data_IF_113869909599
#
_entry.id   IF_113869909599
#
_cell.length_a   1.000
_cell.length_b   1.000
_cell.length_c   1.000
_cell.angle_alpha   90.00
_cell.angle_beta   90.00
_cell.angle_gamma   90.00
#
_symmetry.space_group_name_H-M   'P 1'
#
loop_
_entity.id
_entity.type
_entity.pdbx_description
1 polymer ?
#
# COMPACT_ATOMS: atom_id res chain seq x y z
N UNK A 1 3.46 -24.18 -0.40
CA UNK A 1 1.71 -23.80 -0.85
C UNK A 1 0.95 -23.40 0.48
N UNK A 2 0.79 -24.65 1.65
CA UNK A 2 0.34 -24.52 2.86
C UNK A 2 0.78 -23.02 3.37
N UNK A 3 1.85 -22.62 4.05
CA UNK A 3 2.33 -21.39 4.50
C UNK A 3 1.91 -20.42 3.72
N UNK A 4 1.26 -20.49 2.48
CA UNK A 4 0.99 -18.98 1.59
C UNK A 4 -0.87 -18.84 1.88
N UNK A 5 -1.43 -20.00 2.06
CA UNK A 5 -2.68 -20.21 2.68
C UNK A 5 -2.74 -19.49 4.04
N UNK A 6 -1.76 -19.57 4.86
CA UNK A 6 -1.93 -19.41 5.91
C UNK A 6 -1.73 -18.14 6.56
N UNK A 7 -0.90 -17.86 5.78
CA UNK A 7 -0.40 -16.14 5.55
C UNK A 7 -1.25 -15.25 4.85
N UNK A 8 -2.15 -15.84 4.20
CA UNK A 8 -3.46 -14.89 3.47
C UNK A 8 -4.69 -14.96 4.74
N UNK A 9 -4.70 -16.37 5.12
CA UNK A 9 -5.99 -16.39 6.41
C UNK A 9 -5.45 -15.10 7.69
N UNK A 10 -4.10 -15.51 8.18
CA UNK A 10 -3.51 -14.27 8.95
C UNK A 10 -3.89 -12.73 8.41
N UNK A 11 -3.38 -12.50 7.21
CA UNK A 11 -3.61 -10.64 6.58
C UNK A 11 -5.13 -10.40 6.63
N UNK A 12 -5.91 -11.74 5.76
CA UNK A 12 -7.39 -10.82 6.20
C UNK A 12 -7.88 -11.38 7.67
N UNK A 13 -7.58 -12.05 8.50
CA UNK A 13 -8.39 -11.61 10.00
C UNK A 13 -7.68 -10.52 10.43
N UNK A 14 -6.22 -10.20 10.34
CA UNK A 14 -5.58 -9.06 10.56
C UNK A 14 -6.81 -7.94 10.10
N UNK A 15 -6.70 -7.22 8.66
CA UNK A 15 -7.83 -6.31 8.14
C UNK A 15 -9.10 -6.57 8.56
N UNK A 16 -9.88 -7.58 8.94
CA UNK A 16 -10.94 -7.78 9.20
C UNK A 16 -11.49 -7.10 10.70
N UNK A 17 -10.39 -7.39 11.70
CA UNK A 17 -10.43 -7.03 13.11
C UNK A 17 -9.62 -5.65 12.99
N UNK A 18 -8.94 -5.12 12.23
CA UNK A 18 -7.90 -3.46 12.28
C UNK A 18 -9.34 -2.66 11.88
N UNK A 19 -10.03 -3.21 10.78
CA UNK A 19 -10.90 -2.13 9.82
C UNK A 19 -11.73 -1.61 10.33
N UNK A 20 -12.97 -2.71 11.20
CA UNK A 20 -14.05 -1.63 12.09
C UNK A 20 -13.40 -0.65 12.92
N UNK A 21 -11.98 -0.66 13.16
CA UNK A 21 -11.29 0.71 14.49
C UNK A 21 -10.64 1.59 14.10
N UNK A 22 -9.99 1.08 12.56
CA UNK A 22 -9.39 2.34 11.62
C UNK A 22 -10.24 3.39 11.32
N UNK A 23 -11.72 2.92 10.56
CA UNK A 23 -12.57 3.36 9.69
C UNK A 23 -13.07 4.80 10.64
N UNK A 24 -13.55 4.75 11.74
CA UNK A 24 -14.27 5.66 12.28
C UNK A 24 -12.69 6.88 12.61
N UNK A 25 -11.74 6.05 12.97
CA UNK A 25 -10.69 7.33 13.31
C UNK A 25 -10.18 7.99 11.51
N UNK A 26 -10.36 7.37 10.62
CA UNK A 26 -10.09 8.23 9.20
C UNK A 26 -11.20 8.60 8.74
N UNK A 27 -12.77 8.50 9.04
CA UNK A 27 -13.46 9.41 9.41
C UNK A 27 -13.14 11.23 10.01
N UNK A 28 -12.99 10.45 11.21
CA UNK A 28 -12.24 12.30 11.37
C UNK A 28 -11.01 12.65 11.26
N UNK A 29 -10.65 12.26 10.34
CA UNK A 29 -9.10 12.64 9.86
C UNK A 29 -9.65 13.20 8.37
N UNK A 30 -10.48 12.96 7.81
CA UNK A 30 -11.27 13.52 6.66
C UNK A 30 -12.31 14.30 6.97
N UNK A 31 -12.35 15.32 7.88
CA UNK A 31 -13.14 16.68 8.74
C UNK A 31 -12.61 17.29 7.92
N UNK A 32 -13.06 18.06 6.97
CA UNK A 32 -12.72 19.36 6.24
C UNK A 32 -12.33 18.73 4.34
N UNK A 33 -12.67 17.58 4.12
CA UNK A 33 -13.05 17.57 2.68
C UNK A 33 -14.09 17.99 2.10
N UNK A 34 -13.71 19.12 1.51
CA UNK A 34 -14.74 19.87 0.33
C UNK A 34 -15.25 19.23 -0.57
N UNK A 35 -16.64 18.79 -0.76
CA UNK A 35 -16.99 17.49 -1.74
C UNK A 35 -16.82 18.56 -2.90
N UNK A 36 -16.85 17.96 -4.22
CA UNK A 36 -16.67 18.73 -5.72
C UNK A 36 -17.57 18.99 -5.82
N UNK A 37 -18.55 20.75 -5.72
CA UNK A 37 -19.78 20.87 -6.08
C UNK A 37 -19.90 20.30 -7.30
N UNK A 38 -19.36 20.12 -8.52
CA UNK A 38 -19.67 19.72 -10.06
C UNK A 38 -20.24 18.30 -9.54
N UNK A 39 -20.34 17.83 -9.06
CA UNK A 39 -20.61 16.02 -8.74
C UNK A 39 -22.05 15.75 -9.27
N UNK A 40 -22.69 14.60 -10.43
CA UNK A 40 -23.92 14.53 -9.96
C UNK A 40 -24.52 13.77 -9.00
N UNK A 41 -25.82 13.76 -8.06
CA UNK A 41 -26.40 13.38 -7.08
C UNK A 41 -26.37 12.19 -6.90
N UNK A 42 -25.88 11.44 -7.35
CA UNK A 42 -25.60 9.88 -7.27
C UNK A 42 -24.47 9.94 -6.32
N UNK A 43 -23.45 10.92 -6.63
CA UNK A 43 -21.89 10.82 -6.42
C UNK A 43 -21.91 11.53 -4.83
N UNK A 44 -23.10 12.24 -4.66
CA UNK A 44 -22.91 12.86 -3.18
C UNK A 44 -23.63 11.71 -1.71
N UNK A 45 -24.49 10.33 -2.50
CA UNK A 45 -24.18 9.49 -1.45
C UNK A 45 -22.65 8.78 -1.00
N UNK A 46 -21.51 8.86 -1.84
CA UNK A 46 -20.27 8.28 -1.65
C UNK A 46 -19.09 9.39 -1.14
N UNK A 47 -19.50 10.39 -0.80
CA UNK A 47 -18.77 11.49 -0.33
C UNK A 47 -18.35 10.89 1.51
N UNK A 48 -18.73 9.60 1.89
CA UNK A 48 -18.32 9.85 3.29
C UNK A 48 -16.94 8.39 3.19
N UNK A 49 -16.47 7.62 2.10
CA UNK A 49 -15.46 6.80 2.03
C UNK A 49 -14.00 7.58 2.58
N UNK A 50 -13.47 6.70 3.75
CA UNK A 50 -12.41 7.05 4.10
C UNK A 50 -11.05 6.93 2.93
N UNK A 51 -10.46 7.57 2.81
CA UNK A 51 -8.86 7.95 2.46
C UNK A 51 -7.91 6.67 3.10
N UNK A 52 -7.02 6.58 3.08
CA UNK A 52 -5.74 6.25 3.54
C UNK A 52 -5.96 4.53 4.19
N UNK A 53 -7.39 3.48 3.84
CA UNK A 53 -7.96 2.60 4.43
C UNK A 53 -6.40 1.57 3.46
N UNK A 54 -5.13 1.64 2.77
CA UNK A 54 -4.78 1.19 1.96
C UNK A 54 -3.75 0.83 3.09
N UNK A 55 -3.48 1.80 3.80
CA UNK A 55 -2.17 1.59 4.83
C UNK A 55 -2.24 0.06 5.62
N UNK A 56 -3.80 0.13 6.18
CA UNK A 56 -3.84 -1.58 6.55
C UNK A 56 -4.15 -2.67 6.11
N UNK A 57 -4.21 -2.68 5.13
CA UNK A 57 -3.75 -3.93 3.87
C UNK A 57 -2.55 -4.10 4.27
N UNK A 58 -1.15 -3.21 3.79
CA UNK A 58 -0.12 -3.20 3.80
C UNK A 58 0.76 -3.66 4.63
N UNK A 59 0.03 -3.08 5.99
CA UNK A 59 0.51 -3.17 7.80
C UNK A 59 0.13 -5.21 7.72
N UNK A 60 -0.94 -4.91 7.36
CA UNK A 60 -1.16 -6.34 7.31
C UNK A 60 -0.75 -7.63 6.91
N UNK A 61 -0.48 -7.10 5.27
CA UNK A 61 0.04 -8.02 4.58
C UNK A 61 1.58 -8.12 5.24
N UNK A 62 2.30 -7.22 5.32
CA UNK A 62 3.57 -7.03 6.16
C UNK A 62 4.03 -8.63 7.30
N UNK A 63 3.01 -7.87 8.18
CA UNK A 63 3.02 -8.92 9.33
C UNK A 63 2.69 -9.81 9.30
N UNK A 64 1.65 -10.55 8.36
CA UNK A 64 1.52 -11.82 8.12
C UNK A 64 2.96 -12.29 7.44
N UNK A 65 3.21 -11.54 6.18
CA UNK A 65 4.41 -12.43 5.44
C UNK A 65 5.55 -12.40 6.76
N UNK A 66 5.76 -12.23 7.94
CA UNK A 66 6.64 -12.03 8.48
C UNK A 66 6.34 -13.05 10.07
N UNK A 67 5.17 -13.52 10.18
CA UNK A 67 5.03 -14.09 11.39
C UNK A 67 5.41 -15.69 10.50
N UNK A 68 4.02 -15.45 9.25
CA UNK A 68 4.45 -16.91 8.84
C UNK A 68 6.08 -17.52 7.91
N UNK A 69 6.78 -16.78 7.70
CA UNK A 69 8.20 -16.78 7.28
C UNK A 69 9.39 -16.83 8.78
N UNK A 70 9.12 -16.83 10.09
CA UNK A 70 9.33 -16.10 10.75
C UNK A 70 11.06 -17.12 11.05
N UNK A 71 11.14 -18.26 10.88
CA UNK A 71 12.08 -18.84 10.06
C UNK A 71 13.16 -18.47 9.06
N UNK A 72 12.63 -18.25 8.38
CA UNK A 72 13.74 -17.78 7.07
C UNK A 72 13.37 -16.56 7.10
N UNK A 73 13.67 -15.35 8.23
CA UNK A 73 13.62 -14.16 8.27
C UNK A 73 14.13 -12.80 7.21
N UNK A 74 15.57 -13.70 6.46
CA UNK A 74 16.47 -13.48 5.78
C UNK A 74 15.78 -14.34 4.12
N UNK A 75 14.97 -14.45 3.62
CA UNK A 75 14.68 -14.77 2.53
C UNK A 75 14.08 -13.57 1.40
N UNK A 76 15.20 -13.69 0.63
CA UNK A 76 15.32 -12.39 -0.19
C UNK A 76 13.78 -11.82 -0.85
N UNK A 77 13.18 -13.49 -1.06
CA UNK A 77 12.20 -12.84 -2.19
C UNK A 77 11.28 -11.93 -1.38
N UNK A 78 10.88 -12.68 0.19
CA UNK A 78 9.72 -11.69 1.22
C UNK A 78 10.44 -10.54 1.23
N UNK A 79 11.75 -10.03 1.30
CA UNK A 79 12.22 -9.39 1.64
C UNK A 79 12.13 -8.05 0.58
N UNK A 80 12.35 -8.64 -0.62
CA UNK A 80 12.16 -8.00 -1.89
C UNK A 80 10.75 -7.32 -2.25
N UNK A 81 9.91 -8.16 -1.70
CA UNK A 81 8.47 -8.37 -1.82
C UNK A 81 7.93 -7.08 -1.14
N UNK A 82 7.99 -6.84 0.33
CA UNK A 82 8.42 -6.50 1.35
C UNK A 82 8.81 -4.72 0.74
N UNK A 83 9.96 -4.77 0.49
CA UNK A 83 10.43 -3.02 0.07
C UNK A 83 9.54 -2.58 -0.85
N UNK A 84 9.22 -3.66 -2.63
CA UNK A 84 8.07 -3.26 -3.08
C UNK A 84 6.92 -2.42 -2.41
N UNK A 85 6.09 -3.25 -1.91
CA UNK A 85 4.87 -3.25 -1.19
C UNK A 85 5.15 -2.02 -0.11
N UNK A 86 6.25 -1.66 0.59
CA UNK A 86 6.57 -0.64 1.82
C UNK A 86 6.75 0.57 0.72
N UNK A 87 7.68 0.73 -0.91
CA UNK A 87 7.96 2.01 -1.58
C UNK A 87 6.97 2.56 -1.83
N UNK A 88 6.24 1.19 -2.53
CA UNK A 88 4.93 2.07 -3.38
C UNK A 88 3.71 2.75 -2.15
N UNK A 89 3.68 1.72 -1.18
CA UNK A 89 2.46 2.18 -0.23
C UNK A 89 2.47 3.39 0.34
N UNK A 90 4.63 3.90 1.05
CA UNK A 90 4.57 5.22 0.84
C UNK A 90 4.09 6.11 0.11
N UNK A 91 4.37 6.23 -1.12
CA UNK A 91 4.26 6.76 -2.02
C UNK A 91 2.75 6.74 -2.19
N UNK A 92 1.98 6.30 -1.80
CA UNK A 92 0.15 6.23 -2.14
C UNK A 92 -0.03 6.94 -0.47
N UNK A 93 0.62 6.53 0.21
CA UNK A 93 0.34 7.22 1.79
C UNK A 93 0.94 9.00 1.70
N UNK A 94 1.78 9.28 1.11
CA UNK A 94 2.44 10.62 0.71
C UNK A 94 1.21 11.65 -0.09
N UNK A 95 0.77 10.69 -1.29
CA UNK A 95 -0.27 11.38 -1.26
C UNK A 95 -1.58 11.55 -1.07
N UNK A 96 -2.68 10.39 -0.32
CA UNK A 96 -3.24 10.50 0.19
C UNK A 96 -3.36 11.76 1.28
N UNK A 97 -2.21 12.00 2.11
CA UNK A 97 -1.92 12.81 3.37
C UNK A 97 -2.00 13.83 2.81
N UNK A 98 -1.24 14.22 2.10
CA UNK A 98 -1.20 15.39 0.71
C UNK A 98 -3.12 16.27 0.73
N UNK A 99 -3.69 15.34 0.58
CA UNK A 99 -5.08 15.59 -0.03
C UNK A 99 -5.59 15.52 1.36
N UNK A 100 -5.44 15.15 2.11
CA UNK A 100 -6.20 15.33 3.96
C UNK A 100 -5.83 16.25 4.48
N UNK A 101 -4.72 17.10 4.33
CA UNK A 101 -3.79 18.06 4.54
C UNK A 101 -3.98 19.06 4.34
N UNK A 102 -4.21 19.55 3.15
CA UNK A 102 -4.02 20.65 2.01
C UNK A 102 -5.88 20.85 1.99
N UNK A 103 -6.84 19.69 2.58
CA UNK A 103 -8.04 20.34 1.90
C UNK A 103 -8.38 20.32 0.50
N UNK A 104 -7.63 19.82 -0.24
CA UNK A 104 -7.60 20.01 -1.43
C UNK A 104 -7.77 18.55 -2.57
N UNK A 105 -8.59 18.33 -3.18
CA UNK A 105 -8.28 16.89 -3.98
C UNK A 105 -7.17 17.00 -5.02
N UNK A 106 -6.28 17.49 -4.75
CA UNK A 106 -4.75 17.74 -5.29
C UNK A 106 -3.56 17.03 -4.68
N UNK A 107 -3.69 15.94 -4.60
CA UNK A 107 -2.39 14.79 -3.70
C UNK A 107 -1.19 15.37 -4.80
N UNK A 108 -0.67 14.72 -4.85
CA UNK A 108 1.42 14.57 -5.43
C UNK A 108 1.25 15.05 -6.80
N UNK A 109 1.36 16.34 -7.52
CA UNK A 109 1.59 16.19 -8.58
C UNK A 109 2.03 15.16 -9.88
N UNK A 110 1.65 15.13 -10.58
CA UNK A 110 1.96 13.70 -11.39
C UNK A 110 3.39 13.51 -11.62
N UNK A 111 4.06 14.31 -11.79
CA UNK A 111 5.60 14.38 -12.36
C UNK A 111 6.42 13.88 -11.04
N UNK A 112 6.18 14.41 -10.08
CA UNK A 112 6.71 13.80 -8.61
C UNK A 112 6.28 12.29 -8.40
N UNK A 113 4.73 11.84 -7.97
CA UNK A 113 4.30 10.80 -8.56
C UNK A 113 5.13 9.75 -9.30
N UNK A 114 4.95 9.92 -10.87
CA UNK A 114 5.71 9.13 -11.74
C UNK A 114 7.39 8.84 -10.89
N UNK A 115 8.08 10.64 -10.64
CA UNK A 115 10.00 10.12 -10.16
C UNK A 115 9.84 9.57 -9.16
N UNK A 116 9.16 9.42 -8.62
CA UNK A 116 9.26 8.77 -7.02
C UNK A 116 9.04 6.80 -7.31
N UNK A 117 7.79 6.42 -7.98
CA UNK A 117 7.59 5.38 -8.45
C UNK A 117 8.95 4.90 -9.27
N UNK A 118 9.41 5.75 -10.42
CA UNK A 118 10.57 5.05 -10.93
C UNK A 118 11.93 5.34 -10.01
N UNK A 119 11.88 5.60 -9.05
CA UNK A 119 13.22 5.31 -7.99
C UNK A 119 12.98 4.14 -7.41
N UNK A 120 11.58 3.58 -7.16
CA UNK A 120 11.28 2.43 -6.06
C UNK A 120 11.17 1.33 -7.00
N UNK A 121 11.13 1.76 -8.07
CA UNK A 121 11.23 0.56 -9.40
C UNK A 121 12.44 0.12 -9.76
N UNK A 122 13.49 0.74 -10.19
CA UNK A 122 15.34 1.17 -10.01
C UNK A 122 15.81 0.58 -9.45
N UNK A 123 15.28 0.80 -7.84
CA UNK A 123 15.94 -0.08 -6.92
C UNK A 123 15.57 -1.38 -6.60
N UNK A 124 14.09 -1.58 -6.93
CA UNK A 124 13.90 -2.75 -6.80
C UNK A 124 14.69 -3.52 -7.41
N UNK A 125 15.01 -3.36 -8.62
CA UNK A 125 15.51 -4.08 -9.82
C UNK A 125 16.80 -4.06 -9.50
N UNK A 126 17.78 -3.46 -8.86
CA UNK A 126 19.16 -3.64 -8.51
C UNK A 126 19.21 -4.37 -7.11
N UNK A 127 18.34 -4.10 -6.42
CA UNK A 127 18.10 -5.39 -5.28
C UNK A 127 17.95 -6.73 -5.01
N UNK A 128 16.61 -7.05 -6.15
CA UNK A 128 16.56 -8.05 -7.53
C UNK A 128 17.80 -8.60 -7.83
N UNK A 129 18.65 -7.71 -8.79
CA UNK A 129 20.10 -8.77 -9.32
C UNK A 129 20.86 -9.00 -8.44
N UNK A 130 20.75 -8.35 -7.11
CA UNK A 130 21.78 -8.76 -5.74
C UNK A 130 21.38 -9.82 -4.90
N UNK A 131 20.35 -9.56 -4.41
CA UNK A 131 20.12 -10.60 -3.78
C UNK A 131 19.30 -11.97 -4.01
N UNK A 132 19.01 -12.17 -5.32
CA UNK A 132 18.28 -13.41 -6.44
C UNK A 132 19.22 -13.55 -7.09
N UNK A 133 19.85 -14.92 -6.99
CA UNK A 133 20.92 -15.69 -7.72
C UNK A 133 20.86 -16.16 -9.27
N UNK A 134 19.59 -16.36 -9.02
CA UNK A 134 19.08 -16.48 -10.63
C UNK A 134 18.16 -15.47 -11.33
N UNK A 135 18.51 -14.15 -11.05
CA UNK A 135 17.56 -12.88 -10.97
C UNK A 135 18.07 -13.09 -12.95
N UNK A 136 17.35 -13.29 -13.86
CA UNK A 136 17.16 -12.79 -15.40
C UNK A 136 16.25 -12.13 -15.72
N UNK A 137 17.09 -11.33 -16.52
CA UNK A 137 15.89 -10.41 -17.38
C UNK A 137 15.53 -10.47 -18.84
N UNK A 138 15.90 -11.80 -19.27
CA UNK A 138 16.09 -13.03 -20.25
C UNK A 138 14.31 -12.87 -20.65
N UNK A 139 13.60 -12.55 -21.64
CA UNK A 139 12.41 -12.72 -22.00
C UNK A 139 12.64 -14.75 -22.44
N UNK A 140 11.87 -15.58 -21.76
CA UNK A 140 11.88 -16.77 -22.22
C UNK A 140 10.92 -17.19 -23.31
N UNK A 141 11.11 -17.04 -24.78
CA UNK A 141 10.08 -17.34 -25.24
C UNK A 141 9.98 -18.81 -25.68
#
# INVERSE_FOLDING_TARGET
>A
MFLLMISFIVALALVLVAMPKVIPYLHKLKFGQVEREEGLASHKKKGGTPTMGGVVFIVAAVIAAYICHYQNFMNPYVNLLTFSLLGFGIIGFIDDYLIVVQHSNKGLKPSYKYAMQSVVAIAFYFLAKKFLPNFSTEIII
#
